data_IF_619012362253
#
_entry.id   IF_619012362253
#
_cell.length_a   1.000
_cell.length_b   1.000
_cell.length_c   1.000
_cell.angle_alpha   90.00
_cell.angle_beta   90.00
_cell.angle_gamma   90.00
#
_symmetry.space_group_name_H-M   'P 1'
#
loop_
_entity.id
_entity.type
_entity.pdbx_description
1 polymer ?
#
# COMPACT_ATOMS: atom_id res chain seq x y z
N UNK A 1 11.90 0.69 -21.16
CA UNK A 1 12.13 2.54 -19.97
C UNK A 1 11.00 3.22 -20.40
N UNK A 2 10.40 3.59 -19.32
CA UNK A 2 9.24 4.44 -19.61
C UNK A 2 9.67 5.65 -19.09
N UNK A 3 9.54 6.58 -20.24
CA UNK A 3 9.73 8.03 -20.46
C UNK A 3 8.79 8.89 -20.30
N UNK A 4 8.51 10.29 -19.84
CA UNK A 4 7.58 11.31 -19.42
C UNK A 4 6.64 11.43 -20.34
N UNK A 5 7.14 10.86 -21.43
CA UNK A 5 6.26 11.03 -23.12
C UNK A 5 5.34 9.64 -23.31
N UNK A 6 5.24 9.23 -22.46
CA UNK A 6 5.00 7.33 -22.82
C UNK A 6 3.32 7.13 -22.92
N UNK A 7 3.05 7.22 -22.99
CA UNK A 7 1.39 6.63 -23.16
C UNK A 7 1.48 5.76 -21.86
N UNK A 8 2.08 5.18 -21.38
CA UNK A 8 2.05 4.03 -20.04
C UNK A 8 2.29 5.64 -18.88
N UNK A 9 3.20 5.93 -18.74
CA UNK A 9 2.97 7.27 -17.89
C UNK A 9 2.27 8.29 -17.93
N UNK A 10 1.38 8.38 -19.19
CA UNK A 10 0.26 9.63 -18.72
C UNK A 10 -0.85 8.34 -18.18
N UNK A 11 -0.94 7.39 -18.31
CA UNK A 11 -2.10 6.44 -17.68
C UNK A 11 -1.76 6.25 -16.58
N UNK A 12 -0.41 5.95 -15.65
CA UNK A 12 -0.10 6.27 -14.59
C UNK A 12 -0.43 7.42 -13.69
N UNK A 13 -0.17 8.27 -13.56
CA UNK A 13 -0.72 9.46 -13.52
C UNK A 13 -2.00 9.89 -13.45
N UNK A 14 -2.95 9.40 -14.00
CA UNK A 14 -4.36 8.90 -14.61
C UNK A 14 -4.63 8.72 -13.46
N UNK A 15 -4.12 7.14 -13.56
CA UNK A 15 -5.07 6.38 -12.42
C UNK A 15 -5.20 7.06 -10.75
N UNK A 16 -3.54 7.56 -10.72
CA UNK A 16 -3.30 8.14 -9.36
C UNK A 16 -4.22 9.40 -9.90
N UNK A 17 -4.65 10.03 -10.15
CA UNK A 17 -5.28 11.54 -10.26
C UNK A 17 -7.37 10.91 -10.13
N UNK A 18 -7.18 9.67 -10.44
CA UNK A 18 -8.71 9.59 -10.47
C UNK A 18 -8.52 8.61 -9.05
N UNK A 19 -7.95 7.93 -8.61
CA UNK A 19 -7.99 7.27 -7.50
C UNK A 19 -8.18 8.66 -6.11
N UNK A 20 -7.44 9.33 -6.34
CA UNK A 20 -7.46 10.90 -5.68
C UNK A 20 -8.60 11.86 -5.80
N UNK A 21 -8.97 11.76 -6.74
CA UNK A 21 -10.14 12.60 -6.96
C UNK A 21 -11.71 11.51 -6.08
N UNK A 22 -11.65 10.16 -6.21
CA UNK A 22 -12.48 9.43 -5.23
C UNK A 22 -12.37 10.04 -3.89
N UNK A 23 -11.20 9.95 -3.76
CA UNK A 23 -10.77 10.40 -2.05
C UNK A 23 -11.53 9.38 -0.90
N UNK A 24 -11.35 8.21 -1.54
CA UNK A 24 -12.21 7.28 -0.63
C UNK A 24 -10.52 5.88 -0.56
N UNK A 25 -10.77 5.44 0.41
CA UNK A 25 -10.01 3.78 0.56
C UNK A 25 -10.68 3.11 -0.43
N UNK A 26 -9.53 2.27 -1.20
CA UNK A 26 -10.65 1.24 -2.38
C UNK A 26 -9.44 -0.05 -1.21
N UNK A 27 -10.71 -0.21 -0.83
CA UNK A 27 -10.50 -1.77 -0.50
C UNK A 27 -10.71 -3.39 -0.80
N UNK A 28 -11.73 -2.58 -1.87
CA UNK A 28 -11.52 -3.76 -3.04
C UNK A 28 -9.99 -4.26 -4.11
N UNK A 29 -9.68 -3.48 -4.00
CA UNK A 29 -7.97 -2.94 -4.74
C UNK A 29 -7.16 -3.81 -3.93
N UNK A 30 -7.48 -3.91 -2.36
CA UNK A 30 -6.22 -4.11 -1.31
C UNK A 30 -6.77 -5.76 -1.09
N UNK A 31 -7.99 -6.12 -0.86
CA UNK A 31 -9.01 -7.73 -0.94
C UNK A 31 -8.68 -8.17 -2.10
N UNK A 32 -8.77 -7.88 -3.15
CA UNK A 32 -8.77 -9.06 -4.52
C UNK A 32 -7.51 -9.70 -4.71
N UNK A 33 -6.12 -8.94 -4.71
CA UNK A 33 -4.88 -9.87 -4.46
C UNK A 33 -4.98 -11.39 -3.72
N UNK A 34 -5.25 -10.80 -2.75
CA UNK A 34 -5.35 -11.26 -1.22
C UNK A 34 -6.40 -12.74 -1.10
N UNK A 35 -7.22 -12.34 -1.94
CA UNK A 35 -8.22 -13.34 -2.26
C UNK A 35 -8.18 -14.33 -2.99
N UNK A 36 -7.22 -14.31 -4.05
CA UNK A 36 -6.73 -14.36 -5.50
C UNK A 36 -5.70 -15.99 -5.20
N UNK A 37 -4.93 -14.89 -4.48
CA UNK A 37 -3.85 -15.83 -3.96
C UNK A 37 -4.07 -17.05 -3.30
N UNK A 38 -5.46 -17.17 -1.74
CA UNK A 38 -5.73 -17.73 -1.31
C UNK A 38 -6.45 -18.65 -2.31
N UNK A 39 -7.13 -18.77 -3.28
CA UNK A 39 -8.03 -19.31 -4.00
C UNK A 39 -6.92 -20.34 -4.89
N UNK A 40 -6.09 -19.37 -5.51
CA UNK A 40 -4.85 -20.49 -6.15
C UNK A 40 -4.15 -21.59 -5.05
N UNK A 41 -3.41 -20.98 -4.00
CA UNK A 41 -3.16 -21.68 -2.69
C UNK A 41 -4.51 -23.06 -2.29
N UNK A 42 -5.67 -22.56 -2.68
CA UNK A 42 -6.72 -23.95 -2.25
C UNK A 42 -6.58 -24.71 -3.64
N UNK A 43 -6.26 -24.43 -4.49
CA UNK A 43 -6.58 -24.72 -6.01
C UNK A 43 -4.79 -25.74 -6.41
N UNK A 44 -3.72 -25.55 -5.74
CA UNK A 44 -2.92 -26.06 -5.32
C UNK A 44 -2.41 -27.22 -5.10
N UNK A 45 -3.03 -26.74 -3.27
CA UNK A 45 -3.43 -28.16 -2.49
C UNK A 45 -4.60 -29.23 -2.94
N UNK A 46 -5.13 -28.76 -3.68
CA UNK A 46 -6.30 -29.94 -3.83
C UNK A 46 -6.05 -30.75 -5.06
N UNK A 47 -4.76 -30.39 -5.49
CA UNK A 47 -4.48 -31.33 -6.23
C UNK A 47 -4.28 -32.72 -6.15
N UNK A 48 -4.96 -33.72 -6.15
CA UNK A 48 -3.98 -35.34 -5.55
C UNK A 48 -2.85 -35.30 -5.64
N UNK A 49 -2.32 -36.44 -4.47
CA UNK A 49 -0.79 -36.94 -4.82
C UNK A 49 -0.59 -37.64 -5.70
N UNK A 50 -1.62 -38.72 -6.28
CA UNK A 50 -1.58 -39.20 -7.54
C UNK A 50 -1.25 -38.42 -8.65
N UNK A 51 -1.98 -37.19 -9.21
CA UNK A 51 -1.52 -36.67 -10.00
C UNK A 51 -0.29 -35.91 -10.01
N UNK A 52 0.43 -35.23 -8.88
CA UNK A 52 1.46 -34.85 -8.47
C UNK A 52 2.73 -36.09 -8.69
N UNK A 53 2.23 -37.30 -8.30
CA UNK A 53 3.14 -38.45 -8.53
C UNK A 53 3.53 -38.66 -9.91
N UNK A 54 2.48 -38.14 -10.92
CA UNK A 54 2.70 -38.40 -12.49
C UNK A 54 3.56 -37.28 -12.85
N UNK A 55 3.66 -36.45 -12.46
CA UNK A 55 4.04 -34.92 -12.52
C UNK A 55 6.04 -34.98 -12.48
N UNK A 56 5.93 -36.11 -10.85
CA UNK A 56 7.19 -36.46 -10.42
C UNK A 56 8.10 -37.33 -11.87
N UNK A 57 7.65 -37.79 -12.08
CA UNK A 57 7.71 -38.80 -13.26
C UNK A 57 8.95 -38.15 -14.28
N UNK A 58 8.14 -37.20 -14.77
CA UNK A 58 8.57 -35.90 -16.24
C UNK A 58 9.26 -35.18 -14.93
N UNK A 59 9.31 -34.75 -13.75
CA UNK A 59 10.22 -33.81 -13.33
C UNK A 59 10.79 -34.28 -12.17
N UNK A 60 11.69 -34.96 -11.70
CA UNK A 60 12.71 -35.66 -10.50
C UNK A 60 12.79 -34.85 -9.79
N UNK A 61 13.38 -33.62 -10.12
CA UNK A 61 13.53 -32.78 -8.81
C UNK A 61 12.57 -31.59 -8.12
N UNK A 62 11.45 -32.07 -8.81
CA UNK A 62 9.47 -31.98 -7.65
C UNK A 62 9.95 -32.83 -6.42
N UNK A 63 9.54 -31.79 -5.42
CA UNK A 63 9.48 -32.64 -4.10
C UNK A 63 7.91 -32.31 -3.66
N UNK A 64 6.63 -33.28 -3.62
CA UNK A 64 5.58 -32.99 -3.69
C UNK A 64 5.06 -32.30 -2.43
N UNK A 65 5.81 -32.69 -1.19
CA UNK A 65 6.17 -32.52 0.49
C UNK A 65 6.39 -30.90 0.21
N UNK A 66 7.53 -30.48 -0.06
CA UNK A 66 8.46 -29.48 -0.35
C UNK A 66 7.04 -28.24 -1.01
N UNK A 67 6.34 -29.02 -1.93
CA UNK A 67 5.41 -28.00 -2.69
C UNK A 67 4.42 -27.80 -1.99
N UNK A 68 3.82 -28.41 -1.14
CA UNK A 68 2.43 -28.61 -0.38
C UNK A 68 2.92 -27.96 0.93
N UNK A 69 4.23 -28.13 1.22
CA UNK A 69 4.45 -27.25 2.60
C UNK A 69 4.62 -25.88 2.06
N UNK A 70 4.94 -25.09 0.83
CA UNK A 70 5.28 -23.77 0.21
C UNK A 70 3.44 -23.58 0.37
N UNK A 71 2.76 -24.21 -0.21
CA UNK A 71 1.45 -23.39 -0.59
C UNK A 71 0.32 -23.47 0.61
N UNK A 72 0.68 -24.21 1.81
CA UNK A 72 0.07 -23.76 3.15
C UNK A 72 0.53 -22.99 3.69
N UNK A 73 2.54 -22.48 3.75
CA UNK A 73 2.58 -21.41 4.04
C UNK A 73 2.19 -20.21 3.87
N UNK A 74 1.78 -20.28 2.24
CA UNK A 74 1.37 -19.21 1.72
C UNK A 74 -0.06 -19.15 1.63
N UNK A 75 -0.94 -19.72 2.35
CA UNK A 75 -2.44 -19.61 2.31
C UNK A 75 -2.40 -19.13 3.93
N UNK A 76 -1.81 -19.90 5.16
CA UNK A 76 -1.92 -19.55 6.18
C UNK A 76 -1.39 -18.14 6.23
N UNK A 77 0.11 -17.26 5.45
CA UNK A 77 0.10 -15.79 5.57
C UNK A 77 -0.60 -15.09 4.92
N UNK A 78 -1.59 -15.59 3.53
CA UNK A 78 -2.31 -15.04 3.29
C UNK A 78 -4.00 -14.53 3.77
N UNK A 79 -4.44 -15.24 4.52
CA UNK A 79 -5.59 -15.71 5.84
C UNK A 79 -5.09 -14.61 6.96
N UNK A 80 -3.86 -14.52 7.67
CA UNK A 80 -3.21 -13.62 8.36
C UNK A 80 -3.39 -12.56 7.49
N UNK A 81 -3.35 -12.18 6.81
CA UNK A 81 -3.26 -10.92 6.18
C UNK A 81 -4.85 -10.17 5.84
N UNK A 82 -5.62 -10.90 5.29
CA UNK A 82 -6.95 -10.84 5.23
C UNK A 82 -7.92 -10.31 6.26
N UNK A 83 -7.48 -10.98 7.68
CA UNK A 83 -8.04 -10.45 8.81
C UNK A 83 -7.27 -9.93 8.99
N UNK A 84 -6.61 -9.55 9.75
CA UNK A 84 -5.81 -7.83 9.38
C UNK A 84 -6.22 -7.16 8.60
N UNK A 85 -6.72 -7.00 6.75
CA UNK A 85 -7.26 -6.33 6.12
C UNK A 85 -8.98 -5.65 6.72
N UNK A 86 -9.51 -7.04 7.15
CA UNK A 86 -10.94 -6.63 7.68
C UNK A 86 -11.19 -6.30 8.76
N UNK A 87 -10.07 -6.63 9.76
CA UNK A 87 -10.47 -5.71 11.11
C UNK A 87 -9.84 -4.11 11.03
N UNK A 88 -9.18 -3.71 10.00
CA UNK A 88 -8.56 -2.10 9.73
C UNK A 88 -10.20 -1.53 8.50
N UNK A 89 -10.95 -2.91 7.60
CA UNK A 89 -12.00 -2.33 7.31
C UNK A 89 -12.96 -1.96 8.03
N UNK A 90 -13.33 -2.80 9.32
CA UNK A 90 -13.88 -2.82 10.49
C UNK A 90 -14.50 -1.89 11.13
N UNK A 91 -13.30 -0.86 11.08
CA UNK A 91 -12.64 0.86 11.96
C UNK A 91 -13.72 1.66 11.53
N UNK A 92 -14.77 1.88 10.85
CA UNK A 92 -15.60 3.02 10.12
C UNK A 92 -15.17 4.58 10.70
N UNK A 93 -15.06 4.36 11.96
CA UNK A 93 -14.99 6.11 12.36
C UNK A 93 -13.15 6.67 12.12
N UNK A 94 -12.40 5.46 12.10
CA UNK A 94 -11.08 5.49 12.15
C UNK A 94 -11.13 5.54 10.16
N UNK A 95 -11.84 4.92 9.31
CA UNK A 95 -11.91 5.29 7.85
C UNK A 95 -12.12 6.71 7.74
N UNK A 96 -13.65 6.67 7.94
CA UNK A 96 -14.21 8.20 7.70
C UNK A 96 -13.36 9.30 8.15
N UNK A 97 -12.36 9.13 9.14
CA UNK A 97 -11.02 10.09 9.32
C UNK A 97 -10.19 10.11 9.00
N UNK A 98 -9.60 9.19 8.17
CA UNK A 98 -8.42 9.21 7.19
C UNK A 98 -9.07 9.91 5.95
N UNK A 99 -10.33 9.37 5.54
CA UNK A 99 -10.86 10.14 3.90
C UNK A 99 -10.99 11.61 4.08
N UNK A 100 -11.82 11.36 4.95
CA UNK A 100 -11.56 12.99 5.36
C UNK A 100 -10.36 14.30 5.37
N UNK A 101 -9.30 13.85 6.15
CA UNK A 101 -7.96 13.98 6.10
C UNK A 101 -7.61 14.09 4.73
N UNK A 102 -7.87 12.98 3.93
CA UNK A 102 -6.93 13.47 2.76
C UNK A 102 -7.35 14.10 1.47
N UNK A 103 -8.87 14.02 1.75
CA UNK A 103 -9.78 14.75 1.10
C UNK A 103 -9.45 16.57 1.51
N UNK A 104 -9.55 16.84 2.89
CA UNK A 104 -8.94 18.29 2.91
C UNK A 104 -7.64 18.80 2.84
N UNK A 105 -6.65 17.81 2.94
CA UNK A 105 -5.16 18.48 2.71
C UNK A 105 -4.80 18.34 1.05
N UNK A 106 -5.30 17.45 0.24
CA UNK A 106 -4.90 17.52 -1.52
C UNK A 106 -4.83 18.63 -2.01
N UNK A 107 -5.69 19.68 -1.58
CA UNK A 107 -5.63 20.58 -1.82
C UNK A 107 -4.87 21.73 -1.38
N UNK A 108 -4.41 21.35 -0.76
CA UNK A 108 -2.83 22.72 0.56
C UNK A 108 -1.55 22.79 -0.35
N UNK A 109 -1.37 24.15 -0.57
CA UNK A 109 -0.53 24.78 -0.96
C UNK A 109 0.95 24.12 -0.53
N UNK A 110 1.73 23.77 -1.07
CA UNK A 110 2.78 23.07 -0.98
C UNK A 110 4.12 24.14 -0.48
N UNK A 111 4.43 24.07 0.61
CA UNK A 111 5.81 24.98 1.25
C UNK A 111 6.85 24.09 0.32
N UNK A 112 8.28 25.59 0.32
CA UNK A 112 9.70 24.74 0.16
C UNK A 112 10.19 23.37 0.67
N UNK A 113 10.52 22.35 -0.22
CA UNK A 113 11.20 21.34 0.66
C UNK A 113 10.14 20.18 1.18
N UNK A 114 8.92 20.48 0.95
CA UNK A 114 8.01 19.51 1.19
C UNK A 114 7.26 18.78 0.15
N UNK A 115 6.95 17.42 0.17
CA UNK A 115 6.26 16.65 -0.85
C UNK A 115 4.49 17.27 -1.02
N UNK A 116 4.30 17.46 -2.43
CA UNK A 116 3.16 17.58 -2.72
C UNK A 116 2.06 17.35 -1.54
N UNK A 117 1.02 17.18 -1.21
CA UNK A 117 0.16 17.43 -0.62
C UNK A 117 -1.03 16.42 -1.24
N UNK A 118 -1.00 16.59 -2.59
CA UNK A 118 -1.59 15.50 -2.99
C UNK A 118 -0.57 13.88 -3.19
N UNK A 119 -0.01 13.95 -3.15
CA UNK A 119 0.95 13.22 -2.90
C UNK A 119 0.54 12.06 -1.48
N UNK A 120 1.04 13.25 -0.77
CA UNK A 120 0.71 12.85 0.86
C UNK A 120 -0.79 12.54 0.84
N UNK A 121 -2.17 13.24 0.45
CA UNK A 121 -3.24 12.37 0.34
C UNK A 121 -3.16 11.23 -0.12
N UNK A 122 -2.58 10.60 -1.23
CA UNK A 122 -2.60 9.61 -2.16
C UNK A 122 -1.93 8.48 -1.66
N UNK A 123 -0.61 8.76 -1.22
CA UNK A 123 -0.67 7.82 0.40
C UNK A 123 -1.23 7.58 1.80
N UNK A 124 -1.87 8.45 1.72
CA UNK A 124 -2.93 8.35 3.49
C UNK A 124 -4.12 7.35 2.62
N UNK A 125 -4.41 7.43 1.17
CA UNK A 125 -5.49 6.91 0.94
C UNK A 125 -4.72 5.31 0.38
N UNK A 126 -3.61 5.26 0.16
CA UNK A 126 -3.48 4.08 -0.10
C UNK A 126 -2.49 3.37 0.88
N UNK A 127 -2.38 3.52 1.93
CA UNK A 127 -1.95 2.79 3.13
C UNK A 127 -2.10 3.45 4.32
N UNK A 128 -3.69 3.16 4.57
CA UNK A 128 -4.61 3.28 5.72
C UNK A 128 -4.20 2.84 6.74
N UNK A 129 -3.90 1.47 6.89
CA UNK A 129 -3.32 0.79 7.88
C UNK A 129 -1.87 1.49 8.29
N UNK A 130 -1.62 2.02 7.68
CA UNK A 130 -0.02 3.03 8.05
C UNK A 130 -0.39 4.76 9.00
N UNK A 131 -1.44 4.55 9.25
CA UNK A 131 -1.80 5.71 9.98
C UNK A 131 -1.88 6.36 11.51
N UNK A 132 -1.03 6.38 11.62
CA UNK A 132 -1.43 6.55 13.73
C UNK A 132 -2.26 8.70 13.61
N UNK A 133 -3.10 8.68 13.97
CA UNK A 133 -3.33 9.86 14.61
C UNK A 133 -3.13 9.91 16.20
N UNK A 134 -2.61 11.31 16.24
CA UNK A 134 -2.41 11.76 18.08
C UNK A 134 -0.99 11.14 18.23
N UNK A 135 0.07 11.28 17.13
CA UNK A 135 1.48 10.26 17.07
C UNK A 135 2.49 10.91 18.55
N UNK A 136 2.29 12.86 18.27
CA UNK A 136 3.03 13.32 18.86
C UNK A 136 2.57 14.59 19.58
N UNK A 137 3.41 15.81 19.84
CA UNK A 137 2.79 17.04 19.57
C UNK A 137 3.83 17.66 18.67
N UNK A 138 3.25 18.51 17.76
CA UNK A 138 3.85 19.74 16.79
C UNK A 138 4.64 20.75 17.47
N UNK A 139 6.02 20.78 17.85
CA UNK A 139 6.91 21.97 18.02
C UNK A 139 6.58 22.90 17.86
N UNK A 140 5.98 23.33 16.76
CA UNK A 140 5.85 24.89 16.36
C UNK A 140 4.05 25.23 16.86
N UNK A 141 3.07 24.11 16.95
CA UNK A 141 1.74 25.23 17.64
C UNK A 141 1.25 24.33 18.71
N UNK A 142 1.54 23.10 18.99
CA UNK A 142 1.39 22.14 19.88
C UNK A 142 0.48 20.98 19.70
N UNK A 143 -0.21 21.27 18.49
CA UNK A 143 -1.25 20.32 18.25
C UNK A 143 -1.03 19.10 17.90
N UNK A 144 -1.58 17.66 18.14
CA UNK A 144 -1.12 16.73 17.79
C UNK A 144 -0.70 16.42 15.94
N UNK A 145 0.30 15.59 15.79
CA UNK A 145 0.70 15.28 14.67
C UNK A 145 0.10 14.16 13.97
N UNK A 146 0.12 13.27 13.03
CA UNK A 146 -0.24 12.34 12.13
C UNK A 146 0.71 12.18 11.77
N UNK A 147 1.29 10.47 12.20
CA UNK A 147 2.14 10.01 11.54
C UNK A 147 1.75 9.09 10.57
N UNK A 148 2.44 8.95 9.24
CA UNK A 148 2.28 8.56 8.05
C UNK A 148 3.10 7.41 7.45
N UNK A 149 3.10 6.48 6.73
CA UNK A 149 4.29 6.11 5.50
C UNK A 149 3.91 6.51 4.12
N UNK A 150 4.93 7.87 4.19
CA UNK A 150 4.23 8.43 2.60
C UNK A 150 5.21 7.29 2.14
N UNK A 151 4.46 7.57 0.63
CA UNK A 151 4.99 6.39 -0.30
C UNK A 151 4.70 7.21 -2.00
N UNK A 152 5.63 7.77 -2.12
CA UNK A 152 5.12 8.63 -3.66
C UNK A 152 4.81 7.99 -4.72
N UNK A 153 3.79 8.58 -5.59
CA UNK A 153 3.40 8.00 -6.82
C UNK A 153 3.66 7.42 -8.09
N UNK A 154 3.11 5.94 -8.16
CA UNK A 154 3.51 4.99 -8.53
C UNK A 154 4.69 5.54 -10.05
N UNK A 155 3.95 6.73 -10.68
CA UNK A 155 5.05 6.63 -12.00
C UNK A 155 6.51 7.14 -11.27
N UNK A 156 7.10 7.67 -10.07
CA UNK A 156 8.01 8.06 -9.55
C UNK A 156 9.32 6.99 -9.50
N UNK A 157 8.42 5.49 -9.04
CA UNK A 157 9.37 4.37 -8.95
C UNK A 157 9.78 3.80 -10.45
N UNK A 158 9.00 3.90 -11.76
CA UNK A 158 8.83 3.70 -12.66
C UNK A 158 10.09 4.57 -13.45
N UNK A 159 10.56 5.57 -12.54
CA UNK A 159 11.22 6.63 -12.99
C UNK A 159 12.95 6.64 -12.35
N UNK A 160 12.55 5.68 -11.75
CA UNK A 160 13.99 5.81 -10.84
C UNK A 160 14.27 6.56 -9.52
N UNK A 161 13.07 7.38 -9.46
CA UNK A 161 12.70 8.58 -8.73
C UNK A 161 12.05 8.43 -6.77
N UNK A 162 11.41 7.12 -7.16
CA UNK A 162 10.42 6.69 -5.96
C UNK A 162 11.13 7.72 -4.28
N UNK A 163 10.57 7.68 -3.53
CA UNK A 163 11.01 8.01 -2.23
C UNK A 163 9.45 7.16 -1.51
N UNK A 164 10.01 6.74 -0.01
CA UNK A 164 8.77 6.01 0.23
C UNK A 164 9.55 6.48 2.22
N UNK A 165 8.78 6.60 3.02
CA UNK A 165 9.41 6.41 4.62
C UNK A 165 8.22 6.94 5.66
N UNK A 166 8.55 6.59 6.91
CA UNK A 166 7.72 7.17 7.97
C UNK A 166 7.88 8.65 7.93
N UNK A 167 6.95 9.39 7.91
CA UNK A 167 6.61 10.47 8.05
C UNK A 167 5.84 11.51 9.04
N UNK A 168 6.00 12.46 9.76
CA UNK A 168 5.11 13.22 10.71
C UNK A 168 4.38 14.77 9.30
N UNK A 169 2.99 14.97 9.87
CA UNK A 169 2.79 15.99 9.42
C UNK A 169 1.71 16.59 10.44
N UNK A 170 1.68 17.83 10.72
CA UNK A 170 0.68 18.56 10.90
C UNK A 170 -0.05 19.49 10.45
N UNK A 171 -1.61 19.28 10.33
CA UNK A 171 -2.74 19.67 9.71
C UNK A 171 -2.69 21.23 10.10
N UNK A 172 -2.23 21.28 11.17
CA UNK A 172 -2.78 22.65 11.87
C UNK A 172 -1.84 23.73 10.94
N UNK A 173 -0.21 22.97 10.95
CA UNK A 173 0.61 24.40 10.61
C UNK A 173 0.96 23.99 8.95
N UNK A 174 0.43 22.67 8.49
CA UNK A 174 0.74 22.21 7.32
C UNK A 174 2.45 22.05 6.63
N UNK A 175 2.54 21.32 7.84
CA UNK A 175 3.95 20.94 7.98
C UNK A 175 4.48 19.86 7.90
N UNK A 176 5.31 18.99 7.07
CA UNK A 176 5.87 18.17 6.63
C UNK A 176 7.10 17.50 7.70
N UNK A 177 7.41 16.16 8.15
CA UNK A 177 8.92 15.98 8.79
C UNK A 177 8.81 14.41 8.71
N UNK A 178 10.01 13.95 8.21
CA UNK A 178 10.44 13.26 7.93
C UNK A 178 11.07 12.77 9.37
N UNK A 179 10.97 10.96 10.21
CA UNK A 179 10.90 10.57 11.46
C UNK A 179 12.36 10.20 10.86
N UNK A 180 12.95 9.09 10.10
CA UNK A 180 13.90 9.06 9.48
C UNK A 180 14.65 8.73 8.26
N UNK A 181 15.72 9.35 8.00
CA UNK A 181 15.84 9.43 6.54
C UNK A 181 14.63 8.55 5.67
N UNK A 182 14.31 9.15 4.29
CA UNK A 182 13.31 8.71 3.25
C UNK A 182 14.47 7.51 2.50
N UNK A 183 13.78 6.23 2.35
CA UNK A 183 14.13 5.50 1.21
C UNK A 183 14.11 6.20 -0.28
N UNK A 184 15.02 5.98 -0.81
CA UNK A 184 15.31 6.10 -2.25
C UNK A 184 15.77 5.28 -3.50
N UNK A 185 14.86 5.00 -4.02
CA UNK A 185 14.98 4.17 -5.60
C UNK A 185 16.24 4.59 -5.82
N UNK A 186 17.68 3.85 -6.47
CA UNK A 186 18.99 4.34 -6.84
C UNK A 186 18.71 3.06 -7.67
#
# INVERSE_FOLDING_TARGET
MVTFDSPEFEKMVEQDNQFLSKGKIDWEAKILPIAKEIEECKKQLSIPDTALQLYLKEHPDFVIETHKADFEKRLAKARIELAKLIASISDKEVNDRIEALANKIKNWDKQEGQFSWKDVALSILELPERITFDYDRCPDCGHSRIRIYFHSPKWTWAMMCGKAGEMAICPSCKTQSALFGMITSN
#
